data_IF_153091995490
#
_entry.id   IF_153091995490
#
_cell.length_a   1.000
_cell.length_b   1.000
_cell.length_c   1.000
_cell.angle_alpha   90.00
_cell.angle_beta   90.00
_cell.angle_gamma   90.00
#
_symmetry.space_group_name_H-M   'P 1'
#
loop_
_entity.id
_entity.type
_entity.pdbx_description
1 polymer ?
#
# COMPACT_ATOMS: atom_id res chain seq x y z
N UNK A 1 2.40 22.69 32.81
CA UNK A 1 3.18 21.49 32.34
C UNK A 1 1.70 20.47 32.73
N UNK A 2 0.70 20.33 33.30
CA UNK A 2 -0.31 18.97 33.31
C UNK A 2 -1.23 19.11 31.77
N UNK A 3 -1.18 19.83 31.15
CA UNK A 3 -2.01 20.15 29.79
C UNK A 3 -0.35 19.06 28.70
N UNK A 4 0.51 19.67 28.98
CA UNK A 4 1.37 19.10 27.73
C UNK A 4 1.80 17.76 28.36
N UNK A 5 1.27 16.79 29.27
CA UNK A 5 1.91 15.49 29.72
C UNK A 5 0.02 15.50 28.78
N UNK A 6 -0.73 15.66 29.26
CA UNK A 6 -2.19 14.90 28.83
C UNK A 6 -2.27 15.15 26.69
N UNK A 7 -1.49 16.18 26.33
CA UNK A 7 -1.13 16.23 25.09
C UNK A 7 -0.24 14.79 24.64
N UNK A 8 0.85 15.26 25.13
CA UNK A 8 1.65 13.51 24.79
C UNK A 8 0.88 12.12 24.69
N UNK A 9 0.15 12.19 26.34
CA UNK A 9 -0.52 10.72 26.22
C UNK A 9 -1.46 10.71 24.92
N UNK A 10 -2.17 11.70 24.55
CA UNK A 10 -3.06 11.65 23.88
C UNK A 10 -2.58 11.43 22.31
N UNK A 11 -1.60 11.71 21.76
CA UNK A 11 -0.74 11.71 20.82
C UNK A 11 -0.03 10.22 20.35
N UNK A 12 0.03 9.61 21.45
CA UNK A 12 0.89 8.71 21.78
C UNK A 12 -0.31 7.53 21.41
N UNK A 13 -1.27 7.53 22.05
CA UNK A 13 -2.50 7.11 21.99
C UNK A 13 -2.99 7.16 20.56
N UNK A 14 -3.24 7.88 20.30
CA UNK A 14 -4.05 8.79 18.44
C UNK A 14 -2.75 7.20 17.46
N UNK A 15 -1.56 7.71 17.90
CA UNK A 15 -0.33 7.02 16.85
C UNK A 15 -0.30 5.72 16.86
N UNK A 16 -0.72 4.96 18.55
CA UNK A 16 -0.86 3.31 19.04
C UNK A 16 -1.91 2.94 17.90
N UNK A 17 -3.23 3.62 18.35
CA UNK A 17 -4.38 3.24 17.39
C UNK A 17 -4.30 2.90 16.27
N UNK A 18 -3.96 4.48 15.46
CA UNK A 18 -3.50 3.90 14.11
C UNK A 18 -2.93 3.21 13.29
N UNK A 19 -1.66 2.94 14.13
CA UNK A 19 -0.70 1.77 13.92
C UNK A 19 -1.18 0.43 13.99
N UNK A 20 -2.47 0.01 14.75
CA UNK A 20 -3.12 -1.18 15.23
C UNK A 20 -4.18 -1.08 13.67
N UNK A 21 -4.30 -0.32 13.66
CA UNK A 21 -5.47 -0.14 12.63
C UNK A 21 -5.10 0.20 11.04
N UNK A 22 -3.37 -0.40 10.72
CA UNK A 22 -2.94 0.11 9.27
C UNK A 22 -2.68 -1.02 8.64
N UNK A 23 -3.40 -2.41 9.11
CA UNK A 23 -3.39 -3.86 8.49
C UNK A 23 -2.59 -3.84 7.27
N UNK A 24 -1.94 -4.41 6.31
CA UNK A 24 -1.68 -4.37 5.08
C UNK A 24 -2.49 -5.44 4.70
N UNK A 25 -3.38 -5.36 3.92
CA UNK A 25 -3.88 -6.37 2.45
C UNK A 25 -3.97 -6.15 1.67
N UNK A 26 -3.01 -6.30 0.85
CA UNK A 26 -2.58 -6.18 -0.48
C UNK A 26 -1.69 -7.21 -1.35
N UNK A 27 -1.86 -7.73 -2.27
CA UNK A 27 -1.63 -8.65 -3.31
C UNK A 27 0.25 -8.49 -3.33
N UNK A 28 0.73 -9.61 -3.22
CA UNK A 28 2.55 -9.41 -3.31
C UNK A 28 2.72 -9.48 -5.02
N UNK A 29 3.70 -8.72 -5.15
CA UNK A 29 4.14 -9.17 -6.91
C UNK A 29 4.98 -10.39 -7.23
N UNK A 30 4.15 -10.73 -7.86
CA UNK A 30 4.50 -12.35 -8.35
C UNK A 30 6.17 -12.08 -9.07
N UNK A 31 7.08 -13.62 -8.17
CA UNK A 31 8.25 -13.50 -8.76
C UNK A 31 8.46 -14.36 -10.30
N UNK A 32 7.51 -14.21 -11.34
CA UNK A 32 7.57 -14.43 -12.35
C UNK A 32 8.13 -13.69 -13.58
N UNK A 33 8.20 -14.17 -14.81
CA UNK A 33 8.77 -13.65 -16.14
C UNK A 33 7.60 -12.09 -16.43
N UNK A 34 6.78 -12.36 -16.59
CA UNK A 34 5.84 -11.20 -16.81
C UNK A 34 5.83 -10.27 -15.94
N UNK A 35 6.62 -10.05 -14.64
CA UNK A 35 6.62 -9.49 -13.61
C UNK A 35 8.16 -8.98 -12.85
N UNK A 36 8.85 -9.69 -13.60
CA UNK A 36 10.77 -9.64 -13.06
C UNK A 36 10.93 -8.34 -13.74
N UNK A 37 11.40 -7.54 -13.11
CA UNK A 37 12.54 -6.57 -14.01
C UNK A 37 11.40 -5.51 -14.36
N UNK A 38 10.26 -5.12 -13.60
CA UNK A 38 8.91 -3.64 -13.86
C UNK A 38 9.26 -3.09 -12.94
N UNK A 39 9.90 -1.37 -13.34
CA UNK A 39 10.14 -0.19 -12.41
C UNK A 39 9.22 0.72 -12.97
N UNK A 40 8.45 0.50 -13.85
CA UNK A 40 7.49 1.69 -14.29
C UNK A 40 5.65 0.91 -13.88
N UNK A 41 4.96 1.95 -13.26
CA UNK A 41 3.45 1.87 -13.39
C UNK A 41 2.68 1.60 -14.21
N UNK A 42 3.54 2.40 -15.46
CA UNK A 42 2.79 2.20 -16.57
C UNK A 42 2.77 1.18 -17.07
N UNK A 43 3.73 0.16 -17.18
CA UNK A 43 3.46 -1.01 -17.56
C UNK A 43 2.78 -2.00 -16.84
N UNK A 44 2.34 -1.67 -15.64
CA UNK A 44 1.51 -2.62 -15.28
C UNK A 44 0.05 -2.17 -15.68
N UNK A 45 0.12 -1.03 -15.75
CA UNK A 45 -1.45 -0.92 -16.12
C UNK A 45 -2.08 -1.77 -17.26
N UNK A 46 -1.26 -1.69 -18.03
CA UNK A 46 -1.37 -2.61 -19.67
C UNK A 46 -2.21 -3.72 -18.73
N UNK A 47 -2.23 -4.66 -18.14
CA UNK A 47 -2.96 -5.68 -17.44
C UNK A 47 -3.69 -5.59 -16.27
N UNK A 48 -3.21 -4.39 -15.56
CA UNK A 48 -4.19 -4.08 -14.39
C UNK A 48 -4.93 -2.92 -14.52
N UNK A 49 -5.48 -2.34 -16.02
CA UNK A 49 -5.79 -1.32 -15.74
C UNK A 49 -7.79 -1.08 -15.80
N UNK A 50 -8.47 -0.36 -15.85
CA UNK A 50 -9.60 -0.73 -15.16
C UNK A 50 -10.63 -1.59 -16.61
N UNK A 51 -10.32 -1.87 -17.29
CA UNK A 51 -10.81 -2.79 -18.72
C UNK A 51 -10.10 -3.71 -18.98
N UNK A 52 -9.07 -4.42 -18.09
CA UNK A 52 -8.31 -5.75 -18.46
C UNK A 52 -8.99 -6.59 -17.72
N UNK A 53 -8.22 -7.77 -17.93
CA UNK A 53 -9.03 -9.04 -16.80
C UNK A 53 -8.61 -9.16 -15.96
N UNK A 54 -7.33 -8.59 -16.10
CA UNK A 54 -6.71 -8.51 -14.09
C UNK A 54 -7.05 -7.04 -13.91
N UNK A 55 -7.78 -6.59 -13.62
CA UNK A 55 -8.10 -4.81 -13.27
C UNK A 55 -7.76 -4.81 -11.67
N UNK A 56 -7.31 -3.67 -11.66
CA UNK A 56 -7.31 -3.54 -10.24
C UNK A 56 -8.81 -3.34 -9.60
N UNK A 57 -8.90 -3.62 -8.57
CA UNK A 57 -10.53 -3.83 -7.53
C UNK A 57 -10.73 -1.89 -7.52
N UNK A 58 -12.06 -1.32 -7.53
CA UNK A 58 -12.39 -0.09 -8.13
C UNK A 58 -12.21 0.48 -6.25
N UNK A 59 -12.10 -0.22 -5.24
CA UNK A 59 -11.42 -0.10 -3.75
C UNK A 59 -10.12 0.33 -3.94
N UNK A 60 -9.30 -0.03 -4.96
CA UNK A 60 -8.09 0.52 -5.13
C UNK A 60 -7.87 2.23 -4.76
N UNK A 61 -6.78 2.12 -3.76
CA UNK A 61 -6.26 3.72 -3.74
C UNK A 61 -5.99 4.82 -4.54
N UNK A 62 -6.14 5.78 -4.48
CA UNK A 62 -6.12 6.61 -5.66
C UNK A 62 -3.89 7.08 -5.53
N UNK A 63 -3.76 7.16 -6.50
CA UNK A 63 -2.01 7.94 -6.98
C UNK A 63 -1.46 6.99 -7.76
N UNK A 64 -2.06 5.66 -7.93
CA UNK A 64 -1.26 4.67 -8.44
C UNK A 64 0.06 4.08 -8.33
N UNK A 65 0.67 4.45 -6.74
CA UNK A 65 1.92 4.32 -6.71
C UNK A 65 2.21 2.55 -5.92
N UNK A 66 2.34 1.75 -7.15
CA UNK A 66 2.17 0.66 -7.12
C UNK A 66 3.22 -0.44 -6.53
N UNK A 67 4.33 -0.12 -5.93
CA UNK A 67 5.32 -0.59 -5.33
C UNK A 67 5.23 0.00 -3.91
N UNK A 68 4.29 1.14 -3.82
CA UNK A 68 4.55 1.50 -2.22
C UNK A 68 3.86 0.50 -1.24
N UNK A 69 2.83 -0.60 -1.95
CA UNK A 69 2.77 -1.46 -1.13
C UNK A 69 2.71 -2.78 -1.53
N UNK A 70 2.80 -3.02 -3.19
CA UNK A 70 3.11 -4.07 -3.86
C UNK A 70 4.78 -4.04 -3.78
N UNK A 71 5.01 -5.06 -2.72
CA UNK A 71 6.82 -5.56 -3.03
C UNK A 71 6.68 -6.72 -4.09
N UNK A 72 7.89 -7.76 -4.19
CA UNK A 72 7.96 -8.34 -4.96
C UNK A 72 8.44 -9.75 -3.42
N UNK A 73 7.95 -10.58 -3.80
CA UNK A 73 8.06 -12.15 -3.35
C UNK A 73 9.37 -12.08 -2.21
N UNK A 74 10.24 -11.49 -3.01
CA UNK A 74 11.64 -11.78 -2.60
C UNK A 74 12.57 -10.66 -2.44
N UNK A 75 12.87 -9.75 -1.42
CA UNK A 75 13.16 -8.55 -1.22
C UNK A 75 14.59 -9.19 -0.40
#
# INVERSE_FOLDING_TARGET
MKHFFLFLVFVLVVVGVLHLLSGNDYPIIPADPDHTGITDAAVCMECHGPEEEKAMKGTHPPKFKCFKCHDAENK
#
